data_IF_876431813534
#
_entry.id   IF_876431813534
#
_cell.length_a   1.000
_cell.length_b   1.000
_cell.length_c   1.000
_cell.angle_alpha   90.00
_cell.angle_beta   90.00
_cell.angle_gamma   90.00
#
_symmetry.space_group_name_H-M   'P 1'
#
loop_
_entity.id
_entity.type
_entity.pdbx_description
1 polymer ?
#
# COMPACT_ATOMS: atom_id res chain seq x y z
N UNK A 1 -23.53 -35.35 -1.32
CA UNK A 1 -22.32 -34.56 -1.06
C UNK A 1 -22.34 -33.82 0.46
N UNK A 2 -21.14 -34.07 1.04
CA UNK A 2 -20.75 -33.39 2.34
C UNK A 2 -20.58 -31.98 1.91
N UNK A 3 -21.11 -31.01 2.35
CA UNK A 3 -20.96 -29.65 2.79
C UNK A 3 -19.54 -29.48 3.34
N UNK A 4 -18.74 -29.47 2.89
CA UNK A 4 -17.58 -28.49 3.83
C UNK A 4 -17.94 -27.70 4.59
N UNK A 5 -17.72 -27.32 5.65
CA UNK A 5 -18.08 -26.70 6.21
C UNK A 5 -16.92 -25.40 6.19
N UNK A 6 -16.10 -25.26 5.65
CA UNK A 6 -14.80 -24.13 5.20
C UNK A 6 -14.14 -24.50 4.05
N UNK A 7 -14.19 -23.59 2.69
CA UNK A 7 -13.19 -23.86 1.49
C UNK A 7 -11.88 -23.82 1.96
N UNK A 8 -10.87 -24.72 1.22
CA UNK A 8 -9.71 -24.27 0.96
C UNK A 8 -8.70 -23.13 0.52
N UNK A 9 -8.71 -22.00 1.17
CA UNK A 9 -7.75 -21.02 0.51
C UNK A 9 -6.95 -21.45 -0.77
N UNK A 10 -7.32 -20.53 -2.22
CA UNK A 10 -6.40 -20.92 -3.29
C UNK A 10 -4.86 -21.19 -3.31
N UNK A 11 -3.91 -21.76 -3.56
CA UNK A 11 -2.73 -22.15 -3.28
C UNK A 11 -2.31 -21.21 -4.55
N UNK A 12 -1.18 -20.49 -4.19
CA UNK A 12 -0.66 -20.03 -5.18
C UNK A 12 0.02 -20.42 -5.84
N UNK A 13 0.25 -20.23 -7.35
CA UNK A 13 1.01 -20.64 -8.31
C UNK A 13 2.26 -20.63 -8.28
N UNK A 14 2.90 -21.69 -9.16
CA UNK A 14 4.30 -22.10 -8.86
C UNK A 14 5.44 -20.46 -8.70
N UNK A 15 4.54 -19.74 -10.11
CA UNK A 15 5.38 -18.43 -9.98
C UNK A 15 5.44 -17.30 -8.67
N UNK A 16 3.64 -16.95 -8.92
CA UNK A 16 3.85 -16.31 -7.75
C UNK A 16 3.92 -17.01 -6.28
N UNK A 17 4.12 -18.16 -6.09
CA UNK A 17 4.70 -18.86 -4.87
C UNK A 17 6.55 -18.59 -4.67
N UNK A 18 7.08 -19.11 -5.88
CA UNK A 18 8.30 -18.92 -5.99
C UNK A 18 8.69 -16.96 -5.86
N UNK A 19 8.19 -16.45 -6.10
CA UNK A 19 8.11 -15.12 -5.95
C UNK A 19 8.13 -14.62 -4.63
N UNK A 20 7.37 -15.06 -3.44
CA UNK A 20 7.25 -14.97 -2.22
C UNK A 20 7.76 -15.48 -1.68
N UNK A 21 8.34 -16.63 -1.94
CA UNK A 21 9.50 -17.67 -1.24
C UNK A 21 10.60 -16.50 -1.23
N UNK A 22 11.22 -16.00 -2.05
CA UNK A 22 12.09 -15.18 -2.23
C UNK A 22 12.17 -14.26 -1.59
N UNK A 23 10.92 -13.45 -1.15
CA UNK A 23 10.54 -12.37 -0.78
C UNK A 23 10.77 -12.51 0.66
N UNK A 24 10.62 -13.54 1.11
CA UNK A 24 10.72 -13.99 2.64
C UNK A 24 12.03 -13.77 2.99
N UNK A 25 13.28 -14.35 1.86
CA UNK A 25 14.62 -14.78 2.76
C UNK A 25 15.46 -13.27 3.22
N UNK A 26 16.05 -13.74 4.73
CA UNK A 26 16.81 -12.36 4.72
C UNK A 26 17.77 -11.58 4.02
N UNK A 27 17.68 -9.87 3.78
CA UNK A 27 18.01 -8.84 3.14
C UNK A 27 17.35 -9.27 1.75
N UNK A 28 16.40 -9.49 1.21
CA UNK A 28 15.53 -9.46 0.46
C UNK A 28 15.45 -7.92 -0.47
N UNK A 29 15.32 -7.30 1.20
CA UNK A 29 15.26 -5.74 0.84
C UNK A 29 16.43 -5.12 0.20
N UNK A 30 17.39 -5.22 0.58
CA UNK A 30 19.27 -4.96 0.56
C UNK A 30 19.08 -5.50 -0.78
N UNK A 31 18.96 -6.30 -1.63
CA UNK A 31 19.22 -6.85 -2.59
C UNK A 31 18.95 -5.40 -3.99
N UNK A 32 19.14 -4.85 -4.11
CA UNK A 32 19.37 -3.72 -4.94
C UNK A 32 19.08 -3.99 -6.74
N UNK A 33 18.10 -3.38 -6.99
CA UNK A 33 18.25 -3.86 -8.71
C UNK A 33 18.71 -4.29 -9.66
N UNK A 34 18.58 -5.42 -9.65
CA UNK A 34 20.29 -5.81 -10.50
C UNK A 34 18.89 -6.50 -11.27
N UNK A 35 18.76 -5.25 -12.27
CA UNK A 35 17.71 -5.83 -13.44
C UNK A 35 17.86 -7.11 -14.19
N UNK A 36 18.39 -8.57 -13.73
CA UNK A 36 19.03 -9.67 -14.33
C UNK A 36 17.74 -10.52 -13.66
N UNK A 37 17.31 -9.97 -12.54
CA UNK A 37 16.77 -11.22 -11.18
C UNK A 37 15.76 -10.66 -10.45
N UNK A 38 15.38 -9.69 -10.35
CA UNK A 38 13.86 -8.95 -9.57
C UNK A 38 13.01 -9.64 -9.68
N UNK A 39 12.86 -10.80 -8.62
CA UNK A 39 10.94 -11.67 -9.00
C UNK A 39 10.20 -10.68 -8.93
N UNK A 40 9.07 -9.95 -9.62
CA UNK A 40 8.00 -9.29 -9.50
C UNK A 40 7.66 -9.33 -8.56
N UNK A 41 7.09 -8.19 -7.91
CA UNK A 41 6.67 -8.25 -6.53
C UNK A 41 5.23 -8.71 -6.66
N UNK A 42 4.52 -9.65 -6.18
CA UNK A 42 3.43 -10.08 -6.91
C UNK A 42 2.20 -9.23 -5.89
N UNK A 43 2.30 -8.87 -4.60
CA UNK A 43 1.37 -7.74 -3.97
C UNK A 43 1.70 -6.54 -4.80
N UNK A 44 2.23 -5.99 -5.68
CA UNK A 44 2.68 -4.76 -6.47
C UNK A 44 2.15 -5.19 -8.24
N UNK A 45 1.39 -5.41 -8.65
CA UNK A 45 0.86 -5.76 -10.21
C UNK A 45 1.59 -5.27 -11.35
N UNK A 46 1.94 -3.78 -11.06
CA UNK A 46 2.37 -3.25 -11.98
C UNK A 46 4.03 -3.39 -12.36
N UNK A 47 4.81 -3.56 -11.31
CA UNK A 47 6.25 -4.22 -11.58
C UNK A 47 6.21 -5.63 -11.90
N UNK A 48 5.19 -6.01 -11.80
CA UNK A 48 5.83 -7.66 -12.54
C UNK A 48 5.93 -7.59 -14.04
N UNK A 49 6.91 -8.68 -14.26
CA UNK A 49 6.93 -9.64 -15.74
C UNK A 49 5.23 -9.90 -15.81
N UNK A 50 5.88 -10.16 -17.46
CA UNK A 50 4.40 -10.86 -18.07
C UNK A 50 3.96 -12.19 -17.47
N UNK A 51 5.20 -13.02 -17.21
CA UNK A 51 5.21 -14.43 -16.96
C UNK A 51 4.56 -14.22 -15.81
N UNK A 52 4.77 -13.38 -14.81
CA UNK A 52 3.98 -13.40 -13.73
C UNK A 52 2.82 -13.11 -13.16
N UNK A 53 2.22 -12.17 -13.87
CA UNK A 53 0.92 -11.62 -14.23
C UNK A 53 -0.19 -12.54 -14.63
N UNK A 54 0.54 -13.76 -16.05
CA UNK A 54 -0.01 -14.48 -16.06
C UNK A 54 -0.52 -15.79 -15.44
N UNK A 55 0.01 -15.86 -14.25
CA UNK A 55 -0.47 -16.67 -13.58
C UNK A 55 -1.54 -15.80 -12.18
N UNK A 56 -0.60 -14.72 -11.98
CA UNK A 56 -1.04 -13.60 -10.79
C UNK A 56 -2.86 -13.37 -11.08
N UNK A 57 -3.22 -12.94 -12.64
CA UNK A 57 -4.69 -12.67 -12.55
C UNK A 57 -5.43 -13.75 -12.08
N UNK A 58 -5.04 -15.47 -12.83
CA UNK A 58 -6.16 -16.34 -12.25
C UNK A 58 -6.16 -16.47 -10.91
N UNK A 59 -4.96 -16.60 -10.52
CA UNK A 59 -4.72 -17.06 -8.60
C UNK A 59 -5.70 -15.50 -8.22
N UNK A 60 -6.11 -14.25 -8.44
CA UNK A 60 -6.20 -13.39 -7.76
C UNK A 60 -8.28 -13.44 -8.65
N UNK A 61 -8.60 -14.17 -9.15
CA UNK A 61 -9.27 -14.49 -9.62
C UNK A 61 -10.40 -15.35 -8.63
N UNK A 62 -9.41 -16.91 -8.58
CA UNK A 62 -10.16 -17.45 -7.31
C UNK A 62 -9.72 -17.61 -6.11
N UNK A 63 -9.19 -16.50 -5.83
CA UNK A 63 -8.90 -15.60 -4.12
C UNK A 63 -10.06 -14.82 -4.35
N UNK A 64 -10.83 -13.96 -5.34
CA UNK A 64 -11.87 -12.96 -4.76
C UNK A 64 -13.27 -14.46 -5.03
N UNK A 65 -13.16 -14.88 -5.75
CA UNK A 65 -14.68 -16.16 -5.53
C UNK A 65 -14.44 -16.74 -3.91
N UNK A 66 -12.98 -17.14 -3.47
CA UNK A 66 -12.88 -17.62 -2.21
C UNK A 66 -13.17 -16.87 -0.71
N UNK A 67 -13.01 -15.26 -1.02
CA UNK A 67 -13.92 -14.53 -0.10
C UNK A 67 -14.97 -14.42 -0.48
N UNK A 68 -15.68 -13.78 -1.53
CA UNK A 68 -17.08 -13.83 -1.75
C UNK A 68 -17.71 -15.18 -0.94
N UNK A 69 -17.52 -16.43 -1.27
CA UNK A 69 -17.86 -17.65 -0.80
C UNK A 69 -17.76 -17.66 1.22
N UNK A 70 -16.50 -17.24 1.33
CA UNK A 70 -16.47 -17.52 2.89
C UNK A 70 -17.10 -16.20 3.76
N UNK A 71 -16.82 -15.40 3.28
CA UNK A 71 -16.98 -13.57 4.01
C UNK A 71 -18.10 -12.92 3.13
N UNK A 72 -18.58 -12.88 2.39
CA UNK A 72 -19.17 -12.13 1.49
C UNK A 72 -20.55 -12.31 1.87
N UNK A 73 -21.27 -12.56 3.37
CA UNK A 73 -22.82 -12.45 4.04
C UNK A 73 -23.32 -10.84 4.11
N UNK A 74 -22.30 -9.87 3.84
CA UNK A 74 -23.19 -8.37 3.35
C UNK A 74 -23.05 -8.41 1.85
N UNK A 75 -23.88 -8.07 0.93
CA UNK A 75 -23.79 -7.76 -0.09
C UNK A 75 -22.75 -6.16 -0.47
N UNK A 76 -22.51 -5.62 0.14
CA UNK A 76 -21.80 -4.43 -0.11
C UNK A 76 -20.20 -4.84 0.11
N UNK A 77 -20.06 -6.18 1.06
CA UNK A 77 -18.98 -6.55 1.00
C UNK A 77 -17.99 -7.79 0.25
N UNK A 78 -19.19 -8.21 -0.95
CA UNK A 78 -18.85 -8.98 -2.03
C UNK A 78 -18.02 -8.38 -3.08
N UNK A 79 -16.69 -8.97 -3.51
CA UNK A 79 -15.95 -8.53 -4.46
C UNK A 79 -16.82 -9.11 -6.07
N UNK A 80 -16.86 -7.54 -6.37
CA UNK A 80 -17.54 -7.43 -7.83
C UNK A 80 -16.82 -8.13 -8.87
N UNK A 81 -17.61 -8.79 -10.40
CA UNK A 81 -17.41 -9.39 -10.76
C UNK A 81 -16.18 -8.17 -12.06
N UNK A 82 -16.56 -7.04 -11.91
CA UNK A 82 -15.55 -6.27 -12.57
C UNK A 82 -14.22 -5.79 -11.45
N UNK A 83 -14.01 -6.61 -10.47
CA UNK A 83 -12.89 -6.11 -9.93
C UNK A 83 -11.42 -5.59 -10.83
N UNK A 84 -11.54 -6.24 -11.97
CA UNK A 84 -9.80 -6.19 -12.65
C UNK A 84 -10.28 -4.63 -13.83
N UNK A 85 -11.24 -4.28 -14.04
CA UNK A 85 -11.23 -2.85 -14.33
C UNK A 85 -11.49 -1.55 -13.19
N UNK A 86 -11.09 -1.92 -12.12
CA UNK A 86 -10.66 -1.34 -10.59
C UNK A 86 -9.46 -1.01 -10.14
N UNK A 87 -8.23 -0.35 -11.13
CA UNK A 87 -6.99 -0.40 -10.83
C UNK A 87 -6.55 -0.33 -8.95
N UNK A 88 -7.43 0.47 -7.97
CA UNK A 88 -7.27 0.63 -6.81
C UNK A 88 -7.80 -1.25 -6.27
N UNK A 89 -8.84 -1.91 -6.81
CA UNK A 89 -8.84 -3.24 -6.28
C UNK A 89 -7.75 -4.29 -6.57
N UNK A 90 -7.41 -3.78 -8.08
CA UNK A 90 -6.36 -5.02 -7.93
C UNK A 90 -5.33 -4.78 -7.25
N UNK A 91 -4.85 -3.45 -7.05
CA UNK A 91 -3.52 -3.47 -6.23
C UNK A 91 -4.14 -4.40 -4.68
N UNK A 92 -4.89 -3.59 -4.34
CA UNK A 92 -5.22 -4.06 -2.98
C UNK A 92 -5.66 -5.67 -2.86
N UNK A 93 -6.11 -6.37 -4.04
CA UNK A 93 -6.33 -7.68 -3.37
C UNK A 93 -5.35 -8.34 -3.87
N UNK A 94 -4.38 -7.80 -4.55
CA UNK A 94 -2.83 -8.29 -4.66
C UNK A 94 -2.42 -8.58 -3.21
N UNK A 95 -2.17 -8.10 -2.50
CA UNK A 95 -2.09 -7.23 -0.90
C UNK A 95 -2.39 -8.59 -0.33
N UNK A 96 -4.25 -8.58 -0.11
CA UNK A 96 -4.71 -9.53 0.63
C UNK A 96 -4.12 -11.07 0.47
N UNK A 97 -4.44 -11.29 -0.88
CA UNK A 97 -4.15 -12.33 -1.17
C UNK A 97 -2.44 -13.08 -0.96
N UNK A 98 -1.37 -12.25 -0.70
CA UNK A 98 -0.14 -12.61 -0.88
C UNK A 98 0.17 -12.65 0.84
N UNK A 99 -0.40 -11.27 1.54
CA UNK A 99 -0.73 -11.58 3.21
C UNK A 99 -1.34 -12.68 3.56
N UNK A 100 -2.87 -13.39 2.60
CA UNK A 100 -3.07 -14.03 3.20
C UNK A 100 -2.54 -15.50 2.72
N UNK A 101 -1.66 -15.87 1.97
CA UNK A 101 -0.85 -16.97 1.45
C UNK A 101 0.32 -17.03 2.95
N UNK A 102 0.98 -15.90 2.95
CA UNK A 102 2.11 -15.47 3.66
C UNK A 102 2.04 -16.07 5.18
N UNK A 103 0.63 -15.79 5.92
CA UNK A 103 -0.05 -16.00 7.36
C UNK A 103 -0.35 -17.52 7.20
N UNK A 104 -0.54 -18.11 6.09
CA UNK A 104 -0.69 -19.65 6.11
C UNK A 104 0.56 -20.38 6.43
N UNK A 105 1.89 -19.97 5.90
CA UNK A 105 2.88 -20.72 5.91
C UNK A 105 3.41 -20.07 7.32
N UNK A 106 3.54 -19.20 7.93
CA UNK A 106 3.45 -18.84 9.10
C UNK A 106 3.61 -19.86 10.38
N UNK A 107 4.93 -20.05 10.83
CA UNK A 107 4.55 -21.00 12.26
C UNK A 107 3.97 -20.82 13.79
N UNK A 108 2.92 -19.96 13.50
CA UNK A 108 2.09 -19.10 14.65
C UNK A 108 0.96 -19.02 14.27
N UNK A 109 -0.02 -18.58 14.88
CA UNK A 109 -1.93 -18.37 14.53
C UNK A 109 -1.39 -16.83 14.54
N UNK A 110 -0.58 -15.79 14.93
CA UNK A 110 -0.55 -14.50 15.02
C UNK A 110 -0.85 -13.60 13.50
N UNK A 111 -0.07 -14.31 12.58
CA UNK A 111 -0.29 -13.61 11.32
C UNK A 111 -1.87 -14.15 10.44
N UNK A 112 -2.21 -15.08 10.69
CA UNK A 112 -3.95 -15.42 10.32
C UNK A 112 -4.92 -14.11 11.25
N UNK A 113 -4.48 -14.72 12.50
CA UNK A 113 -5.78 -13.62 13.46
C UNK A 113 -5.42 -12.14 12.70
N UNK A 114 -3.83 -11.53 12.61
CA UNK A 114 -4.11 -9.88 11.97
C UNK A 114 -4.72 -9.91 10.59
N UNK A 115 -4.44 -11.09 9.54
CA UNK A 115 -5.25 -10.91 8.61
C UNK A 115 -6.78 -10.67 8.53
N UNK A 116 -7.03 -11.75 9.47
CA UNK A 116 -8.54 -11.52 10.06
C UNK A 116 -9.23 -10.36 10.41
N UNK A 117 -8.69 -9.86 11.57
CA UNK A 117 -9.00 -8.77 12.84
C UNK A 117 -8.41 -7.54 11.93
N UNK A 118 -7.48 -7.29 10.77
CA UNK A 118 -7.39 -5.76 10.18
C UNK A 118 -7.27 -5.74 8.74
N UNK A 119 -6.47 -7.26 8.37
CA UNK A 119 -6.44 -6.99 6.80
C UNK A 119 -7.63 -7.01 6.13
N UNK A 120 -8.42 -8.32 6.20
CA UNK A 120 -9.53 -8.32 5.39
C UNK A 120 -10.56 -7.06 5.74
N UNK A 121 -10.97 -7.15 6.85
CA UNK A 121 -11.91 -6.36 7.23
C UNK A 121 -11.76 -4.70 6.72
N UNK A 122 -9.93 -4.27 6.83
CA UNK A 122 -9.93 -2.45 6.16
C UNK A 122 -9.77 -2.67 4.87
N UNK A 123 -9.54 -4.19 4.17
CA UNK A 123 -9.73 -4.42 2.47
C UNK A 123 -11.06 -3.99 1.99
N UNK A 124 -12.26 -4.89 2.54
CA UNK A 124 -13.53 -4.68 2.32
C UNK A 124 -14.02 -3.36 2.66
N UNK A 125 -13.69 -3.01 3.77
CA UNK A 125 -14.36 -1.48 3.76
C UNK A 125 -13.60 -0.48 3.32
N UNK A 126 -12.49 -0.42 2.68
CA UNK A 126 -11.93 0.56 1.63
C UNK A 126 -12.29 0.04 0.09
N UNK A 127 -12.22 -0.73 0.13
CA UNK A 127 -13.59 -1.69 -0.89
C UNK A 127 -14.87 -0.59 -1.33
N UNK A 128 -15.86 -0.85 -0.23
CA UNK A 128 -17.02 -0.17 0.16
C UNK A 128 -17.35 1.17 -0.39
N UNK A 129 -16.44 1.81 0.29
CA UNK A 129 -16.18 3.39 0.27
C UNK A 129 -15.46 3.98 -1.31
N UNK A 130 -14.93 3.13 -1.52
CA UNK A 130 -14.14 3.90 -3.25
C UNK A 130 -15.03 3.38 -4.85
N UNK A 131 -15.32 2.18 -4.41
CA UNK A 131 -16.34 1.79 -5.33
C UNK A 131 -17.58 2.79 -5.18
N UNK A 132 -18.38 3.08 -4.14
CA UNK A 132 -19.35 3.71 -3.57
C UNK A 132 -20.71 3.61 -4.65
N UNK A 133 -21.32 4.38 -4.87
CA UNK A 133 -22.43 3.87 -5.95
C UNK A 133 -22.07 4.14 -7.56
N UNK A 134 -20.77 3.89 -7.69
CA UNK A 134 -20.33 3.88 -9.19
C UNK A 134 -20.72 2.20 -10.19
N UNK A 135 -19.99 1.02 -8.73
CA UNK A 135 -20.51 -0.27 -8.90
C UNK A 135 -22.01 -0.76 -8.40
N UNK A 136 -22.65 -0.83 -8.35
CA UNK A 136 -23.96 -1.03 -7.86
C UNK A 136 -24.11 -2.46 -8.51
N UNK A 137 -24.84 -3.69 -8.41
CA UNK A 137 -25.03 -4.95 -8.94
C UNK A 137 -25.95 -4.57 -10.37
N UNK A 138 -25.41 -5.28 -11.51
CA UNK A 138 -26.17 -4.86 -12.96
C UNK A 138 -25.28 -3.89 -13.53
N UNK A 139 -24.96 -2.58 -12.70
CA UNK A 139 -24.86 -1.27 -13.68
C UNK A 139 -23.31 -1.42 -13.24
N UNK A 140 -22.56 -0.70 -14.21
CA UNK A 140 -21.21 -0.44 -14.08
C UNK A 140 -20.57 1.16 -14.68
N UNK A 141 -20.00 2.42 -13.59
CA UNK A 141 -19.46 2.74 -14.37
C UNK A 141 -17.95 2.70 -14.58
N UNK A 142 -17.56 3.22 -16.02
CA UNK A 142 -15.98 2.51 -16.10
C UNK A 142 -14.92 3.27 -15.67
N UNK A 143 -15.61 4.71 -15.36
CA UNK A 143 -14.21 5.66 -14.05
C UNK A 143 -14.98 6.96 -14.32
N UNK A 144 -16.20 7.33 -13.03
CA UNK A 144 -16.63 8.53 -12.83
C UNK A 144 -15.59 9.50 -12.75
N UNK A 145 -14.44 9.41 -12.18
CA UNK A 145 -13.87 10.48 -12.30
C UNK A 145 -12.59 10.81 -13.42
N UNK A 146 -13.36 10.01 -14.36
CA UNK A 146 -12.26 10.22 -15.76
C UNK A 146 -12.19 11.94 -16.28
N UNK A 147 -13.13 12.39 -16.26
CA UNK A 147 -13.24 14.26 -16.82
C UNK A 147 -12.26 14.64 -15.93
N UNK A 148 -11.96 14.58 -14.48
CA UNK A 148 -11.16 15.84 -13.47
C UNK A 148 -9.93 15.14 -13.91
N UNK A 149 -9.56 13.20 -14.44
CA UNK A 149 -8.27 13.23 -14.62
C UNK A 149 -7.80 14.07 -16.06
N UNK A 150 -8.64 13.73 -16.64
CA UNK A 150 -8.44 14.36 -18.18
C UNK A 150 -8.09 16.00 -18.02
N UNK A 151 -8.73 16.86 -17.49
CA UNK A 151 -8.50 18.10 -16.80
C UNK A 151 -6.84 18.23 -15.69
N UNK A 152 -7.17 17.30 -15.04
CA UNK A 152 -5.59 16.76 -14.35
C UNK A 152 -4.00 16.77 -15.28
N UNK A 153 -4.35 16.49 -16.56
CA UNK A 153 -3.74 15.38 -17.06
C UNK A 153 -3.15 16.52 -18.11
N UNK A 154 -4.03 17.64 -18.72
CA UNK A 154 -4.54 18.60 -19.79
C UNK A 154 -2.71 19.42 -19.64
N UNK A 155 -2.11 19.94 -20.24
CA UNK A 155 -0.74 20.38 -20.70
C UNK A 155 -0.92 21.53 -19.74
N UNK A 156 -2.01 22.35 -19.70
CA UNK A 156 -2.73 23.67 -19.20
C UNK A 156 -2.40 23.31 -17.66
N UNK A 157 -2.83 22.31 -17.37
CA UNK A 157 -3.15 22.14 -15.82
C UNK A 157 -1.73 22.25 -15.09
N UNK A 158 -0.82 21.17 -16.03
CA UNK A 158 0.49 20.44 -15.92
C UNK A 158 1.44 21.57 -15.72
N UNK A 159 1.39 22.20 -16.73
CA UNK A 159 2.27 23.73 -16.68
C UNK A 159 2.26 24.48 -15.53
N UNK A 160 1.06 25.10 -15.03
CA UNK A 160 0.53 25.98 -14.13
C UNK A 160 1.24 25.44 -12.73
N UNK A 161 0.52 23.83 -12.73
CA UNK A 161 1.67 23.14 -11.21
C UNK A 161 2.71 23.35 -11.53
N UNK A 162 3.04 23.29 -12.76
CA UNK A 162 4.98 23.31 -12.58
C UNK A 162 5.37 24.61 -12.27
N UNK A 163 4.92 25.91 -12.79
CA UNK A 163 5.30 26.93 -12.34
C UNK A 163 4.57 27.45 -11.21
N UNK A 164 3.87 26.90 -10.40
CA UNK A 164 3.66 26.60 -8.32
C UNK A 164 4.89 26.17 -7.98
N UNK A 165 5.30 24.86 -8.84
CA UNK A 165 6.48 24.21 -8.14
C UNK A 165 7.81 24.67 -7.89
N UNK A 166 8.14 25.42 -9.44
CA UNK A 166 9.25 26.21 -9.45
C UNK A 166 9.29 27.19 -8.68
N UNK A 167 8.85 28.03 -8.51
CA UNK A 167 8.18 29.65 -7.58
C UNK A 167 8.26 28.81 -6.48
N UNK A 168 7.91 28.05 -5.55
CA UNK A 168 8.19 27.44 -4.54
C UNK A 168 9.36 26.84 -4.00
N UNK A 169 10.34 26.32 -4.94
CA UNK A 169 11.96 26.12 -5.13
C UNK A 169 12.72 27.04 -4.71
N UNK A 170 12.42 27.90 -6.08
CA UNK A 170 13.23 29.59 -6.26
C UNK A 170 13.32 30.00 -4.97
N UNK A 171 11.74 30.33 -4.05
CA UNK A 171 11.66 31.23 -2.93
C UNK A 171 12.39 30.65 -1.58
N UNK A 172 12.65 29.35 -1.81
CA UNK A 172 13.33 28.47 -0.51
C UNK A 172 15.09 29.25 -1.05
N UNK A 173 15.29 30.11 -1.73
CA UNK A 173 16.78 29.89 -2.12
C UNK A 173 16.53 31.93 -1.26
N UNK A 174 15.83 32.28 -1.21
CA UNK A 174 16.05 33.79 -1.07
C UNK A 174 16.27 33.25 0.98
N UNK A 175 17.53 33.64 1.51
CA UNK A 175 17.60 34.02 2.87
C UNK A 175 16.28 34.08 3.95
N UNK A 176 16.08 33.72 4.46
CA UNK A 176 14.84 34.14 5.44
C UNK A 176 14.98 35.35 5.96
N UNK A 177 14.24 36.34 5.44
CA UNK A 177 14.46 37.82 6.85
C UNK A 177 14.43 37.17 7.71
N UNK A 178 15.19 37.38 8.75
CA UNK A 178 15.06 37.09 10.05
C UNK A 178 13.31 37.76 10.90
N UNK A 179 12.94 36.57 11.55
CA UNK A 179 11.56 37.46 12.04
C UNK A 179 12.06 38.44 13.06
N UNK A 180 11.47 39.69 12.84
CA UNK A 180 11.81 40.73 13.78
C UNK A 180 11.32 40.31 15.39
N UNK A 181 12.18 40.08 15.86
CA UNK A 181 12.06 39.82 17.47
C UNK A 181 10.55 40.65 18.02
N UNK A 182 10.07 39.50 18.21
CA UNK A 182 8.67 39.56 19.30
C UNK A 182 9.16 40.56 20.96
N UNK A 183 8.90 41.97 20.47
CA UNK A 183 9.03 42.82 21.76
C UNK A 183 7.91 42.23 23.03
N UNK A 184 8.07 40.78 23.62
CA UNK A 184 6.85 40.35 24.88
C UNK A 184 7.31 39.06 24.72
N UNK A 185 8.34 38.85 25.43
CA UNK A 185 9.32 37.34 26.48
C UNK A 185 8.97 37.82 27.60
N UNK A 186 7.84 37.87 28.11
CA UNK A 186 7.14 37.97 29.88
C UNK A 186 8.25 37.15 30.19
N UNK A 187 9.10 37.87 31.30
CA UNK A 187 9.44 36.63 32.14
C UNK A 187 8.79 35.72 32.82
N UNK A 188 7.82 34.38 32.64
CA UNK A 188 7.76 33.44 33.60
C UNK A 188 8.88 32.48 33.84
N UNK A 189 8.89 33.08 35.16
CA UNK A 189 9.78 32.06 36.64
C UNK A 189 9.33 30.88 36.22
N UNK A 190 9.99 29.58 36.60
CA UNK A 190 9.29 28.24 36.37
C UNK A 190 10.80 27.61 36.14
N UNK A 191 11.19 26.81 37.61
CA UNK A 191 11.99 25.78 37.41
C UNK A 191 12.77 25.47 36.39
N UNK A 192 14.36 25.53 36.34
CA UNK A 192 15.17 24.75 35.69
C UNK A 192 15.04 23.28 35.97
N UNK A 193 14.82 22.46 36.00
CA UNK A 193 15.59 20.80 35.81
C UNK A 193 16.20 20.77 35.12
N UNK A 194 17.59 20.23 35.86
CA UNK A 194 19.01 19.86 35.29
C UNK A 194 18.96 18.96 33.70
N UNK A 195 19.39 19.42 32.99
CA UNK A 195 19.12 18.29 32.26
C UNK A 195 20.26 17.59 31.98
N UNK A 196 20.51 16.59 32.14
CA UNK A 196 22.25 15.44 32.46
C UNK A 196 22.89 16.32 31.04
N UNK A 197 24.00 16.17 31.28
CA UNK A 197 25.10 16.54 30.17
C UNK A 197 25.30 14.93 29.19
N UNK A 198 25.48 14.89 28.24
CA UNK A 198 25.95 14.32 27.61
C UNK A 198 27.32 14.54 27.45
N UNK A 199 28.40 13.16 27.67
CA UNK A 199 29.74 13.39 27.38
C UNK A 199 29.90 13.60 25.64
N UNK A 200 30.89 14.54 25.32
CA UNK A 200 31.20 14.63 24.21
C UNK A 200 31.97 13.52 23.54
N UNK A 201 32.22 12.94 22.37
CA UNK A 201 32.98 11.81 21.88
C UNK A 201 34.68 11.78 22.24
N UNK A 202 35.09 12.65 21.09
CA UNK A 202 36.56 13.01 21.05
C UNK A 202 37.34 13.47 21.80
N UNK A 203 37.94 12.65 22.71
CA UNK A 203 38.91 12.89 23.61
C UNK A 203 39.63 11.26 24.46
N UNK A 204 39.57 10.12 23.50
CA UNK A 204 40.35 9.22 23.30
C UNK A 204 41.76 9.03 22.26
N UNK A 205 42.76 10.24 22.07
CA UNK A 205 43.90 9.87 21.54
C UNK A 205 44.87 11.13 21.43
N UNK A 206 45.34 10.23 22.75
CA UNK A 206 47.14 10.92 22.72
C UNK A 206 47.80 9.68 23.80
N UNK A 207 48.81 8.91 23.30
CA UNK A 207 49.83 8.45 24.06
C UNK A 207 50.92 9.10 23.60
#
# INVERSE_FOLDING_TARGET
MTADLVRVFPPPPRWVRHALEQSATPGWADRGPDTARIPGRPWDPAGCPAQLRGQLWPWLDDVAAWVNHEYGWQTAHVIPACWPRHPHLVHELAVLACLRAAAAEASGPQPLEDWHRYTLPGFLARMTDRLGIGCPPGRHTDWPARSRHTEYASPEAADARSQLFEADAGASGSTPTPWPAHPDAVAHGGHRRDRPAFPDPDKEGAS
#
